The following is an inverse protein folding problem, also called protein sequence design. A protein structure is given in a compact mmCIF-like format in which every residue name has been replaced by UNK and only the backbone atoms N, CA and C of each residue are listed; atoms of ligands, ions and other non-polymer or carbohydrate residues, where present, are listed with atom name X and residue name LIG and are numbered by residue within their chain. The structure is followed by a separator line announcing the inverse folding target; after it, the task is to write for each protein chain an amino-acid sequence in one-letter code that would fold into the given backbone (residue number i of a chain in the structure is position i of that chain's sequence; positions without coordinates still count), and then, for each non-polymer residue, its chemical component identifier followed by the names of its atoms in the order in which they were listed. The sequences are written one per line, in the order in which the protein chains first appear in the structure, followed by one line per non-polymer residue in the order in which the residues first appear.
data_IF_224492116757
#
_entry.id   IF_224492116757
#
_cell.length_a   1.000
_cell.length_b   1.000
_cell.length_c   1.000
_cell.angle_alpha   90.00
_cell.angle_beta   90.00
_cell.angle_gamma   90.00
#
_symmetry.space_group_name_H-M   'P 1'
#
loop_
_entity.id
_entity.type
_entity.pdbx_description
1 polymer ?
#
# COMPACT_ATOMS: atom_id res chain seq x y z
N UNK A 1 24.32 -31.17 -6.28
CA UNK A 1 24.44 -30.44 -7.75
C UNK A 1 23.22 -31.44 -8.88
N UNK A 2 21.74 -30.88 -8.82
CA UNK A 2 20.83 -32.08 -9.37
C UNK A 2 20.64 -31.15 -10.55
N UNK A 3 21.00 -31.25 -11.94
CA UNK A 3 20.55 -30.71 -13.11
C UNK A 3 19.57 -31.18 -13.67
N UNK A 4 18.71 -30.12 -14.23
CA UNK A 4 17.39 -30.48 -15.06
C UNK A 4 18.28 -30.77 -16.03
N UNK A 5 17.81 -32.38 -16.48
CA UNK A 5 18.16 -32.68 -17.77
C UNK A 5 17.07 -32.68 -19.04
N UNK A 6 17.02 -31.82 -19.83
CA UNK A 6 16.24 -32.35 -20.74
C UNK A 6 14.79 -30.98 -21.04
N UNK A 7 13.65 -31.96 -21.74
CA UNK A 7 12.80 -30.73 -21.84
C UNK A 7 11.90 -30.48 -20.18
N UNK A 8 12.16 -30.85 -19.28
CA UNK A 8 11.97 -30.27 -17.35
C UNK A 8 12.26 -29.03 -17.93
N UNK A 9 13.52 -28.45 -18.37
CA UNK A 9 13.99 -26.92 -18.19
C UNK A 9 13.14 -26.08 -18.69
N UNK A 10 12.14 -26.32 -19.76
CA UNK A 10 11.38 -25.53 -20.62
C UNK A 10 10.18 -26.26 -20.45
N UNK A 11 9.74 -26.19 -19.44
CA UNK A 11 8.34 -26.83 -19.13
C UNK A 11 6.65 -26.02 -20.10
N UNK A 12 5.92 -26.68 -20.60
CA UNK A 12 5.30 -25.84 -21.43
C UNK A 12 3.40 -26.35 -20.52
N UNK A 13 2.45 -26.01 -20.09
CA UNK A 13 1.53 -26.08 -19.55
C UNK A 13 0.88 -27.37 -19.29
N UNK A 14 1.34 -27.96 -20.20
CA UNK A 14 0.74 -30.07 -20.20
C UNK A 14 1.82 -30.91 -19.57
N UNK A 15 2.96 -30.12 -19.08
CA UNK A 15 4.31 -30.80 -18.45
C UNK A 15 4.34 -31.32 -17.13
N UNK A 16 4.00 -32.50 -17.34
CA UNK A 16 3.51 -33.25 -15.87
C UNK A 16 4.85 -33.59 -15.57
N UNK A 17 4.71 -33.53 -14.00
CA UNK A 17 5.88 -33.83 -12.80
C UNK A 17 7.16 -32.62 -12.58
N UNK A 18 6.39 -31.66 -13.14
CA UNK A 18 7.50 -30.22 -12.01
C UNK A 18 7.26 -30.10 -11.08
N UNK A 19 6.39 -30.28 -10.47
CA UNK A 19 6.45 -30.28 -8.88
C UNK A 19 6.33 -31.68 -8.11
N UNK A 20 6.95 -32.22 -7.36
CA UNK A 20 7.07 -33.31 -7.02
C UNK A 20 8.55 -33.32 -5.59
N UNK A 21 9.37 -33.06 -6.01
CA UNK A 21 10.78 -34.07 -5.08
C UNK A 21 11.48 -33.37 -5.32
N UNK A 22 11.61 -31.73 -5.53
CA UNK A 22 13.15 -31.53 -5.02
C UNK A 22 12.76 -30.33 -3.54
N UNK A 23 13.65 -30.52 -3.05
CA UNK A 23 13.88 -29.71 -1.75
C UNK A 23 14.88 -28.30 -2.52
N UNK A 24 14.51 -27.28 -2.52
CA UNK A 24 15.26 -26.03 -2.73
C UNK A 24 16.56 -26.15 -1.80
N UNK A 25 17.30 -25.46 -2.60
CA UNK A 25 18.56 -25.25 -1.65
C UNK A 25 18.24 -24.49 -0.36
N UNK A 26 18.95 -24.31 0.91
CA UNK A 26 19.10 -24.26 2.15
C UNK A 26 19.01 -22.42 2.18
N UNK A 27 19.71 -22.30 0.62
CA UNK A 27 20.60 -20.49 0.61
C UNK A 27 19.59 -20.20 -0.65
N UNK A 28 18.73 -20.75 -1.27
CA UNK A 28 17.56 -20.18 -2.10
C UNK A 28 16.42 -19.72 -1.10
N UNK A 29 16.23 -20.68 -0.21
CA UNK A 29 15.12 -20.36 0.77
C UNK A 29 15.27 -19.12 2.18
N UNK A 30 16.71 -19.18 2.08
CA UNK A 30 17.03 -17.84 3.50
C UNK A 30 16.72 -16.49 2.24
N UNK A 31 17.58 -16.48 0.39
CA UNK A 31 17.43 -15.34 -0.20
C UNK A 31 15.80 -15.10 -0.20
N UNK A 32 15.12 -15.98 -0.46
CA UNK A 32 13.73 -15.39 -0.41
C UNK A 32 13.13 -14.76 0.59
N UNK A 33 13.44 -15.58 2.20
CA UNK A 33 12.89 -15.28 3.45
C UNK A 33 13.41 -13.77 3.47
N UNK A 34 14.73 -13.30 2.85
CA UNK A 34 15.74 -11.81 3.27
C UNK A 34 15.02 -11.18 2.17
N UNK A 35 14.26 -11.51 1.10
CA UNK A 35 13.91 -10.48 0.16
C UNK A 35 12.00 -10.36 0.63
N UNK A 36 11.43 -11.09 1.03
CA UNK A 36 9.82 -11.08 1.63
C UNK A 36 10.37 -10.08 2.80
N UNK A 37 11.32 -9.78 3.78
CA UNK A 37 11.21 -9.21 5.00
C UNK A 37 11.78 -7.65 4.27
N UNK A 38 12.45 -7.85 3.43
CA UNK A 38 13.10 -6.29 2.77
C UNK A 38 11.62 -5.50 1.94
N UNK A 39 10.89 -6.47 1.16
CA UNK A 39 9.49 -5.73 0.27
C UNK A 39 8.56 -5.44 1.84
N UNK A 40 8.58 -6.02 2.55
CA UNK A 40 7.48 -5.67 4.16
C UNK A 40 7.90 -4.54 4.42
N UNK A 41 9.16 -4.24 4.94
CA UNK A 41 9.66 -3.59 5.40
C UNK A 41 9.39 -1.68 4.35
N UNK A 42 9.90 -1.98 3.21
CA UNK A 42 9.56 -1.00 1.47
C UNK A 42 8.23 -0.55 2.06
N UNK A 43 7.47 -1.91 2.61
CA UNK A 43 5.87 -1.72 2.13
C UNK A 43 5.30 -0.52 3.45
N UNK A 44 5.91 -0.50 4.17
CA UNK A 44 5.57 0.12 5.72
C UNK A 44 5.29 1.24 5.81
N UNK A 45 6.35 2.06 4.97
CA UNK A 45 6.53 3.55 5.26
C UNK A 45 5.59 4.20 3.44
N UNK A 46 5.33 3.18 2.77
CA UNK A 46 4.54 3.61 1.82
C UNK A 46 3.58 4.92 1.73
N UNK A 47 2.78 4.34 2.82
CA UNK A 47 2.02 5.22 3.53
C UNK A 47 2.48 6.46 4.52
N UNK A 48 2.93 7.29 3.61
CA UNK A 48 3.50 8.41 5.08
C UNK A 48 2.64 9.22 5.98
N UNK A 49 2.69 9.14 7.28
CA UNK A 49 2.03 9.88 8.35
C UNK A 49 2.16 11.70 7.45
N UNK A 50 1.35 12.38 7.50
CA UNK A 50 1.48 13.71 6.98
C UNK A 50 2.03 14.46 8.35
N UNK A 51 2.79 15.38 8.94
CA UNK A 51 3.06 16.00 9.51
C UNK A 51 1.71 16.73 10.58
N UNK A 52 1.44 16.63 11.56
CA UNK A 52 0.08 17.09 12.37
C UNK A 52 0.70 18.64 12.53
N UNK A 53 -0.21 19.42 12.33
CA UNK A 53 -0.77 20.88 12.31
C UNK A 53 -0.90 21.43 13.57
N UNK A 54 -0.74 22.36 14.85
CA UNK A 54 -1.18 22.40 16.08
C UNK A 54 -1.93 23.75 15.38
N UNK A 55 -1.65 24.37 14.56
CA UNK A 55 -2.70 25.80 14.47
C UNK A 55 -3.65 25.72 13.52
N UNK A 56 -3.68 24.48 12.73
CA UNK A 56 -4.98 24.21 12.20
C UNK A 56 -6.25 23.88 12.88
N UNK A 57 -7.86 24.71 12.28
CA UNK A 57 -9.11 24.32 12.98
C UNK A 57 -9.25 23.26 12.97
N UNK A 58 -9.69 22.76 13.95
CA UNK A 58 -10.04 21.04 14.28
C UNK A 58 -11.43 21.18 14.41
N UNK A 59 -11.91 20.19 12.99
CA UNK A 59 -13.25 20.12 12.92
C UNK A 59 -13.87 18.88 13.08
N UNK A 60 -13.06 17.64 13.85
CA UNK A 60 -13.27 16.75 14.46
C UNK A 60 -13.26 16.48 15.83
N UNK A 61 -14.92 15.33 16.19
CA UNK A 61 -13.79 15.53 17.48
C UNK A 61 -13.52 13.97 17.66
N UNK A 62 -13.49 12.91 16.69
CA UNK A 62 -12.51 12.07 16.98
C UNK A 62 -11.49 11.42 15.69
N UNK A 63 -10.76 10.37 15.66
CA UNK A 63 -9.77 10.45 14.82
C UNK A 63 -9.94 10.07 13.56
N UNK A 64 -11.36 9.29 13.53
CA UNK A 64 -12.33 8.45 12.43
C UNK A 64 -13.27 9.32 11.81
N UNK A 65 -13.33 10.20 12.47
CA UNK A 65 -13.86 11.83 11.98
C UNK A 65 -13.19 12.48 10.95
N UNK A 66 -12.15 12.56 11.56
CA UNK A 66 -10.84 13.34 11.11
C UNK A 66 -10.50 12.57 10.09
N UNK A 67 -10.14 11.40 9.60
CA UNK A 67 -9.46 10.77 8.28
C UNK A 67 -11.43 10.68 7.47
N UNK A 68 -12.49 10.97 7.99
CA UNK A 68 -13.94 10.78 7.42
C UNK A 68 -13.87 12.32 6.70
N UNK A 69 -13.33 13.44 7.07
CA UNK A 69 -13.48 14.86 6.78
C UNK A 69 -12.52 15.02 5.52
N UNK A 70 -11.20 14.45 6.19
CA UNK A 70 -9.75 14.58 5.13
C UNK A 70 -10.03 13.68 3.64
N UNK A 71 -11.20 12.97 4.11
CA UNK A 71 -11.42 12.05 2.56
C UNK A 71 -12.51 13.06 1.90
N UNK A 72 -13.46 13.54 2.73
CA UNK A 72 -14.43 14.51 1.71
C UNK A 72 -13.86 15.86 1.13
N UNK A 73 -12.55 16.47 2.13
CA UNK A 73 -11.85 17.77 1.72
C UNK A 73 -11.44 16.84 -0.19
N UNK A 74 -10.62 15.62 -0.26
CA UNK A 74 -10.16 15.29 -0.98
C UNK A 74 -11.29 15.28 -2.40
N UNK A 75 -12.35 14.89 -1.95
CA UNK A 75 -13.40 14.52 -2.86
C UNK A 75 -14.08 16.24 -3.45
N UNK A 76 -14.74 16.53 -2.53
CA UNK A 76 -15.95 17.78 -2.82
C UNK A 76 -14.91 19.32 -2.42
N UNK A 77 -13.78 19.03 -1.70
CA UNK A 77 -12.81 20.40 -1.40
C UNK A 77 -12.97 21.08 -2.60
N UNK A 78 -12.74 21.18 -3.69
CA UNK A 78 -12.83 21.83 -5.11
C UNK A 78 -13.88 21.90 -5.32
N UNK A 79 -15.25 21.68 -5.19
CA UNK A 79 -16.90 21.78 -5.30
C UNK A 79 -17.53 22.86 -3.85
N UNK A 80 -16.79 22.68 -2.80
CA UNK A 80 -16.87 23.37 -1.90
C UNK A 80 -16.18 24.42 -1.34
N UNK A 81 -15.57 24.55 -2.03
CA UNK A 81 -14.40 26.21 -1.54
C UNK A 81 -15.22 27.18 -1.28
N UNK A 82 -16.34 27.71 -2.48
CA UNK A 82 -16.87 28.97 -2.08
C UNK A 82 -17.89 28.80 -1.15
N UNK A 83 -18.55 27.88 -0.79
CA UNK A 83 -19.50 27.22 0.80
C UNK A 83 -18.53 27.70 1.66
N UNK A 84 -17.43 27.15 1.88
CA UNK A 84 -16.46 27.43 3.15
C UNK A 84 -16.00 28.70 3.52
N UNK A 85 -15.72 29.15 2.06
CA UNK A 85 -15.58 30.89 2.15
C UNK A 85 -16.82 31.51 2.78
N UNK A 86 -17.76 31.14 2.24
CA UNK A 86 -19.05 32.11 2.66
C UNK A 86 -19.51 31.42 4.20
N UNK A 87 -18.98 30.33 4.67
CA UNK A 87 -19.62 30.05 6.37
C UNK A 87 -17.94 30.99 6.96
N UNK A 88 -16.87 31.04 6.49
CA UNK A 88 -15.95 31.45 7.32
C UNK A 88 -15.89 33.30 7.27
N UNK A 89 -16.91 33.60 6.17
CA UNK A 89 -17.18 35.00 6.00
C UNK A 89 -18.42 35.45 6.66
N UNK A 90 -19.17 34.70 6.86
CA UNK A 90 -20.91 35.25 8.04
C UNK A 90 -21.53 35.32 7.17
N UNK A 91 -21.23 35.41 5.89
CA UNK A 91 -22.82 35.43 4.66
C UNK A 91 -22.64 35.09 3.06
N UNK A 92 -23.77 34.32 3.35
CA UNK A 92 -24.20 33.74 1.77
C UNK A 92 -24.58 34.66 1.12
N UNK A 93 -23.28 34.89 -0.12
CA UNK A 93 -23.50 34.78 -1.33
C UNK A 93 -23.67 34.34 -1.97
#
# INVERSE_FOLDING_TARGET
MFFFTGDLVYPTANTIGLAGNEKDSRDAVERLANYVKEQSEKRAPYSRRRAFDNDADIDYINERNKRYNELLERHYGKYTAEIKQNLERGTAL
#
